data_IF_712040910335
#
_entry.id   IF_712040910335
#
_cell.length_a   1.000
_cell.length_b   1.000
_cell.length_c   1.000
_cell.angle_alpha   90.00
_cell.angle_beta   90.00
_cell.angle_gamma   90.00
#
_symmetry.space_group_name_H-M   'P 1'
#
loop_
_entity.id
_entity.type
_entity.pdbx_description
1 polymer ?
#
# COMPACT_ATOMS: atom_id res chain seq x y z
N UNK A 1 -9.24 3.09 21.29
CA UNK A 1 -9.17 2.38 20.34
C UNK A 1 -8.75 1.21 19.59
N UNK A 2 -9.94 0.23 20.41
CA UNK A 2 -9.73 -1.21 20.72
C UNK A 2 -11.07 -1.51 20.80
N UNK A 3 -12.10 -1.24 19.82
CA UNK A 3 -13.38 -1.85 20.04
C UNK A 3 -13.92 -1.76 18.95
N UNK A 4 -12.85 -2.31 17.42
CA UNK A 4 -13.78 -2.58 16.15
C UNK A 4 -13.68 -3.61 15.67
N UNK A 5 -13.22 -4.73 16.71
CA UNK A 5 -13.32 -6.26 16.13
C UNK A 5 -14.27 -7.08 17.20
N UNK A 6 -14.94 -6.68 17.37
CA UNK A 6 -16.08 -7.67 18.21
C UNK A 6 -17.07 -7.44 17.60
N UNK A 7 -17.51 -8.44 16.46
CA UNK A 7 -18.94 -8.68 16.17
C UNK A 7 -18.95 -10.03 16.31
N UNK A 8 -18.95 -10.44 17.32
CA UNK A 8 -20.29 -11.65 17.38
C UNK A 8 -20.92 -11.82 16.64
N UNK A 9 -21.20 -13.37 16.40
CA UNK A 9 -22.39 -13.96 15.42
C UNK A 9 -23.95 -13.78 16.19
N UNK A 10 -24.73 -12.75 16.25
CA UNK A 10 -26.14 -12.28 16.55
C UNK A 10 -27.14 -12.90 15.52
N UNK A 11 -27.51 -14.16 15.13
CA UNK A 11 -28.84 -14.17 16.27
C UNK A 11 -30.07 -13.14 16.04
N UNK A 12 -30.57 -13.27 15.08
CA UNK A 12 -31.41 -12.45 14.80
C UNK A 12 -32.91 -12.72 15.37
N UNK A 13 -32.84 -11.81 16.02
CA UNK A 13 -34.67 -11.90 17.38
C UNK A 13 -35.76 -12.10 16.39
N UNK A 14 -36.55 -12.94 16.11
CA UNK A 14 -37.70 -13.28 15.58
C UNK A 14 -38.58 -13.31 16.82
N UNK A 15 -39.86 -12.93 17.08
CA UNK A 15 -40.89 -13.18 17.66
C UNK A 15 -41.63 -14.32 16.99
N UNK A 16 -42.34 -15.01 17.49
CA UNK A 16 -42.69 -16.39 16.96
C UNK A 16 -44.50 -16.29 15.51
N UNK A 17 -44.33 -17.76 15.02
CA UNK A 17 -45.19 -18.41 15.00
C UNK A 17 -44.54 -19.72 14.18
N UNK A 18 -45.36 -20.89 15.14
CA UNK A 18 -44.82 -22.21 14.38
C UNK A 18 -45.42 -22.45 13.45
N UNK A 19 -44.61 -23.08 12.39
CA UNK A 19 -44.56 -23.33 11.36
C UNK A 19 -44.34 -24.61 10.97
N UNK A 20 -44.40 -25.82 10.91
CA UNK A 20 -44.02 -27.19 10.78
C UNK A 20 -43.25 -27.65 9.27
N UNK A 21 -41.96 -28.45 9.60
CA UNK A 21 -41.17 -28.97 8.81
C UNK A 21 -41.64 -29.04 6.96
N UNK A 22 -40.27 -28.69 6.15
CA UNK A 22 -39.84 -29.62 5.37
C UNK A 22 -38.96 -28.73 4.99
N UNK A 23 -37.34 -29.20 4.97
CA UNK A 23 -36.21 -28.40 4.74
C UNK A 23 -35.26 -29.46 4.46
N UNK A 24 -35.40 -30.06 3.26
CA UNK A 24 -34.22 -31.13 2.96
C UNK A 24 -32.53 -30.74 3.07
N UNK A 25 -31.84 -31.96 4.11
CA UNK A 25 -30.74 -31.88 3.73
C UNK A 25 -29.99 -32.67 3.20
N UNK A 26 -29.99 -32.04 1.75
CA UNK A 26 -29.38 -32.14 0.89
C UNK A 26 -28.99 -30.99 0.39
N UNK A 27 -27.45 -31.09 0.04
CA UNK A 27 -26.54 -29.94 -0.69
C UNK A 27 -25.13 -29.62 -0.46
N UNK A 28 -24.74 -30.68 0.70
CA UNK A 28 -23.31 -30.12 1.51
C UNK A 28 -22.27 -30.29 0.47
N UNK A 29 -22.30 -31.09 -1.14
CA UNK A 29 -21.19 -31.34 -1.41
C UNK A 29 -20.40 -30.35 -2.34
N UNK A 30 -21.20 -29.55 -2.83
CA UNK A 30 -21.19 -28.21 -3.61
C UNK A 30 -19.81 -27.41 -3.25
N UNK A 31 -19.92 -27.40 -1.87
CA UNK A 31 -18.52 -25.85 -1.23
C UNK A 31 -17.09 -27.04 -0.56
N UNK A 32 -17.20 -28.18 -0.73
CA UNK A 32 -16.13 -29.13 -0.49
C UNK A 32 -15.39 -29.12 -1.58
N UNK A 33 -16.45 -29.62 -2.51
CA UNK A 33 -15.19 -29.46 -4.24
C UNK A 33 -14.90 -28.07 -4.41
N UNK A 34 -15.38 -27.33 -4.42
CA UNK A 34 -15.10 -25.33 -4.47
C UNK A 34 -13.59 -25.62 -3.83
N UNK A 35 -13.55 -25.79 -2.45
CA UNK A 35 -12.55 -25.28 -1.51
C UNK A 35 -10.80 -26.60 -2.18
N UNK A 36 -11.67 -27.84 -2.48
CA UNK A 36 -10.35 -28.35 -2.70
C UNK A 36 -9.60 -27.80 -4.37
N UNK A 37 -10.75 -27.74 -5.18
CA UNK A 37 -10.14 -27.48 -6.58
C UNK A 37 -9.26 -25.37 -6.10
N UNK A 38 -9.69 -24.71 -5.46
CA UNK A 38 -9.18 -23.89 -5.11
C UNK A 38 -7.67 -24.10 -4.47
N UNK A 39 -7.17 -25.18 -3.45
CA UNK A 39 -6.04 -25.29 -2.49
C UNK A 39 -5.50 -26.04 -4.20
N UNK A 40 -5.79 -26.79 -5.09
CA UNK A 40 -5.45 -27.72 -6.03
C UNK A 40 -4.38 -26.21 -7.03
N UNK A 41 -5.54 -25.11 -7.61
CA UNK A 41 -4.82 -24.20 -7.97
C UNK A 41 -3.73 -23.49 -7.08
N UNK A 42 -3.87 -23.17 -5.94
CA UNK A 42 -2.55 -22.67 -5.11
C UNK A 42 -1.38 -23.33 -5.28
N UNK A 43 -1.63 -24.76 -5.17
CA UNK A 43 -0.27 -25.51 -5.36
C UNK A 43 -0.25 -25.84 -6.37
N UNK A 44 -0.97 -25.72 -7.88
CA UNK A 44 -0.25 -25.70 -9.19
C UNK A 44 0.75 -24.08 -9.29
N UNK A 45 0.39 -23.15 -8.79
CA UNK A 45 1.01 -21.57 -8.96
C UNK A 45 2.06 -21.67 -7.37
N UNK A 46 2.00 -21.88 -6.62
CA UNK A 46 3.32 -22.03 -5.86
C UNK A 46 4.20 -22.93 -6.10
N UNK A 47 4.03 -23.98 -7.14
CA UNK A 47 5.06 -25.04 -7.34
C UNK A 47 5.64 -24.22 -8.94
N UNK A 48 5.00 -22.99 -9.51
CA UNK A 48 5.35 -22.63 -11.03
C UNK A 48 6.77 -22.32 -10.58
N UNK A 49 7.69 -22.09 -12.38
CA UNK A 49 9.13 -21.84 -11.55
C UNK A 49 8.99 -20.44 -11.91
N UNK A 50 8.42 -19.63 -12.30
CA UNK A 50 7.92 -18.03 -11.82
C UNK A 50 7.07 -17.57 -10.66
N UNK A 51 6.67 -18.36 -9.76
CA UNK A 51 6.28 -18.17 -8.54
C UNK A 51 7.04 -17.52 -7.86
N UNK A 52 8.51 -17.20 -7.83
CA UNK A 52 9.71 -16.02 -6.83
C UNK A 52 9.51 -14.96 -7.43
N UNK A 53 9.42 -14.74 -8.70
CA UNK A 53 9.21 -13.41 -9.68
C UNK A 53 7.82 -12.68 -9.20
N UNK A 54 6.51 -13.72 -9.09
CA UNK A 54 5.68 -13.09 -8.86
C UNK A 54 5.04 -12.59 -7.45
N UNK A 55 5.73 -13.49 -6.93
CA UNK A 55 5.98 -12.78 -5.24
C UNK A 55 7.04 -11.81 -4.83
N UNK A 56 7.76 -11.62 -5.55
CA UNK A 56 8.49 -10.33 -5.37
C UNK A 56 8.27 -9.24 -6.10
N UNK A 57 6.96 -9.27 -7.29
CA UNK A 57 6.47 -8.21 -7.59
C UNK A 57 5.74 -7.60 -6.60
N UNK A 58 4.87 -8.44 -5.88
CA UNK A 58 3.54 -8.65 -4.96
C UNK A 58 4.40 -8.05 -3.81
N UNK A 59 5.43 -8.38 -3.55
CA UNK A 59 6.49 -7.81 -1.75
C UNK A 59 6.43 -6.01 -2.60
N UNK A 60 6.87 -6.14 -3.57
CA UNK A 60 7.33 -4.62 -3.75
C UNK A 60 6.53 -3.91 -4.03
N UNK A 61 4.96 -3.90 -4.28
CA UNK A 61 3.84 -3.45 -4.77
C UNK A 61 3.34 -2.88 -3.37
N UNK A 62 3.12 -4.25 -2.29
CA UNK A 62 3.42 -4.05 -0.90
C UNK A 62 3.87 -3.02 0.25
N UNK A 63 5.24 -2.73 -0.50
CA UNK A 63 5.98 -1.83 0.67
C UNK A 63 5.61 -0.87 0.10
N UNK A 64 4.97 -0.20 -1.10
CA UNK A 64 4.57 1.13 -1.18
C UNK A 64 4.04 1.99 -0.12
N UNK A 65 4.31 2.91 0.67
CA UNK A 65 3.69 3.60 1.06
C UNK A 65 3.53 2.73 2.60
N UNK A 66 4.13 1.60 3.29
CA UNK A 66 4.28 0.91 4.19
C UNK A 66 5.14 1.79 5.19
N UNK A 67 4.90 0.95 6.28
CA UNK A 67 5.61 1.89 7.68
C UNK A 67 7.17 1.30 7.45
N UNK A 68 8.41 1.22 7.99
CA UNK A 68 9.48 0.79 7.68
C UNK A 68 9.69 -0.45 8.43
N UNK A 69 8.73 -0.61 9.25
CA UNK A 69 8.68 -1.98 10.09
C UNK A 69 8.10 -3.28 9.05
N UNK A 70 6.98 -2.64 8.74
CA UNK A 70 6.10 -3.69 7.70
C UNK A 70 6.92 -4.08 6.75
N UNK A 71 7.59 -3.06 5.49
CA UNK A 71 8.83 -3.13 4.82
C UNK A 71 9.56 -4.31 4.95
N UNK A 72 10.37 -3.91 6.40
CA UNK A 72 11.50 -4.85 6.12
C UNK A 72 10.77 -6.61 6.66
N UNK A 73 9.20 -6.66 7.48
CA UNK A 73 9.28 -7.81 7.60
C UNK A 73 8.74 -8.51 6.44
N UNK A 74 7.74 -7.35 5.27
CA UNK A 74 8.01 -8.24 3.63
C UNK A 74 9.13 -8.80 3.18
N UNK A 75 11.02 -7.65 3.29
CA UNK A 75 11.42 -7.97 2.41
C UNK A 75 12.44 -9.55 3.32
N UNK A 76 11.87 -10.06 4.46
CA UNK A 76 12.03 -11.13 5.53
C UNK A 76 11.71 -12.44 4.62
N UNK A 77 10.10 -12.02 4.56
CA UNK A 77 9.19 -13.46 3.99
C UNK A 77 9.57 -13.32 2.61
N UNK A 78 10.18 -12.68 1.77
CA UNK A 78 10.79 -12.53 0.09
C UNK A 78 12.01 -13.40 0.06
N UNK A 79 12.74 -13.17 1.39
CA UNK A 79 13.99 -14.22 1.07
C UNK A 79 13.74 -15.50 1.89
N UNK A 80 13.25 -15.92 2.88
CA UNK A 80 12.65 -17.26 2.98
C UNK A 80 11.84 -18.06 2.22
N UNK A 81 11.42 -17.19 1.13
CA UNK A 81 10.20 -17.85 0.27
C UNK A 81 11.76 -18.75 -1.12
N UNK A 82 12.32 -17.30 -1.28
CA UNK A 82 13.58 -17.77 -2.35
C UNK A 82 14.51 -18.64 -1.90
N UNK A 83 15.14 -18.69 -0.39
CA UNK A 83 15.72 -19.60 0.07
C UNK A 83 15.03 -21.39 -0.44
N UNK A 84 13.86 -21.49 0.17
CA UNK A 84 13.03 -22.44 -0.14
C UNK A 84 12.61 -23.39 -1.84
N UNK A 85 12.90 -21.99 -2.55
CA UNK A 85 12.37 -22.70 -3.60
C UNK A 85 13.57 -23.48 -4.89
N UNK A 86 14.36 -24.16 -3.69
CA UNK A 86 15.46 -24.88 -4.60
C UNK A 86 15.02 -26.04 -5.07
N UNK A 87 14.18 -26.53 -5.16
CA UNK A 87 13.36 -27.84 -5.26
C UNK A 87 11.79 -27.70 -6.61
N UNK A 88 11.41 -26.44 -7.10
CA UNK A 88 10.28 -26.72 -7.84
C UNK A 88 10.56 -27.15 -9.61
N UNK A 89 10.31 -28.00 -9.43
CA UNK A 89 10.59 -29.44 -10.98
C UNK A 89 9.61 -28.82 -11.31
N UNK A 90 8.83 -27.56 -11.83
CA UNK A 90 8.33 -27.07 -12.79
C UNK A 90 9.03 -26.76 -14.28
N UNK A 91 8.94 -27.56 -15.51
CA UNK A 91 8.96 -26.91 -16.62
C UNK A 91 7.97 -26.14 -16.97
N UNK A 92 8.59 -24.69 -17.50
CA UNK A 92 7.85 -23.65 -18.29
C UNK A 92 7.55 -24.07 -19.55
N UNK A 93 6.03 -24.11 -19.91
CA UNK A 93 5.05 -24.77 -21.08
C UNK A 93 4.89 -25.68 -20.88
N UNK A 94 4.76 -26.34 -19.42
CA UNK A 94 3.33 -27.55 -19.51
C UNK A 94 2.36 -27.43 -19.56
N UNK A 95 1.86 -26.41 -18.51
CA UNK A 95 0.33 -25.75 -18.61
C UNK A 95 0.95 -23.83 -19.40
N UNK A 96 0.57 -23.65 -20.79
CA UNK A 96 0.53 -22.54 -21.55
C UNK A 96 -0.37 -21.08 -20.84
N UNK A 97 -1.32 -21.56 -20.24
CA UNK A 97 -2.27 -20.73 -19.42
C UNK A 97 -1.82 -20.39 -18.25
N UNK A 98 -1.06 -21.14 -17.57
CA UNK A 98 -0.89 -20.99 -16.30
C UNK A 98 0.56 -20.00 -16.41
N UNK A 99 1.27 -20.69 -17.34
CA UNK A 99 2.77 -19.38 -17.65
C UNK A 99 2.11 -18.18 -17.90
N UNK A 100 1.02 -17.91 -18.96
CA UNK A 100 0.32 -16.58 -19.28
C UNK A 100 0.15 -15.89 -17.92
N UNK A 101 -0.69 -16.64 -17.13
CA UNK A 101 -1.17 -16.04 -16.22
C UNK A 101 -0.05 -15.23 -15.37
N UNK A 102 0.83 -16.01 -15.22
CA UNK A 102 2.04 -15.77 -13.96
C UNK A 102 2.89 -14.60 -14.66
N UNK A 103 3.00 -14.42 -15.88
CA UNK A 103 3.47 -13.42 -16.54
C UNK A 103 2.88 -12.09 -16.64
N UNK A 104 1.34 -12.42 -17.06
CA UNK A 104 0.41 -11.42 -17.04
C UNK A 104 0.36 -10.16 -15.65
N UNK A 105 0.06 -11.25 -14.46
CA UNK A 105 -0.22 -11.23 -13.34
C UNK A 105 0.89 -9.97 -12.71
N UNK A 106 2.09 -10.45 -12.84
CA UNK A 106 3.83 -10.02 -12.47
C UNK A 106 3.50 -8.49 -13.55
N UNK A 107 3.30 -8.61 -14.58
CA UNK A 107 2.98 -7.30 -15.32
C UNK A 107 2.55 -6.44 -14.59
N UNK A 108 1.28 -6.58 -14.07
CA UNK A 108 -0.20 -5.71 -13.44
C UNK A 108 0.47 -5.12 -12.08
N UNK A 109 1.19 -6.07 -11.42
CA UNK A 109 1.58 -6.11 -10.58
C UNK A 109 2.84 -4.80 -10.22
N UNK A 110 3.53 -4.78 -11.40
CA UNK A 110 4.47 -3.69 -11.83
C UNK A 110 4.41 -2.62 -11.66
N UNK A 111 3.05 -2.62 -12.92
CA UNK A 111 2.23 -1.21 -13.17
C UNK A 111 1.58 -0.35 -11.97
N UNK A 112 1.37 -1.76 -11.43
CA UNK A 112 0.32 -1.23 -10.37
C UNK A 112 1.40 -0.18 -8.96
N UNK A 113 2.43 -1.32 -8.97
CA UNK A 113 3.50 -0.48 -7.65
C UNK A 113 3.89 0.76 -8.63
N UNK A 114 3.97 1.37 -9.58
CA UNK A 114 4.35 2.38 -10.51
C UNK A 114 2.89 3.47 -9.89
N UNK A 115 1.98 3.05 -10.32
CA UNK A 115 0.54 4.06 -10.12
C UNK A 115 0.80 4.28 -8.35
N UNK A 116 1.13 3.19 -7.78
CA UNK A 116 1.08 3.47 -6.14
C UNK A 116 1.78 4.50 -6.27
N UNK A 117 3.13 4.51 -6.18
CA UNK A 117 4.21 5.42 -6.22
C UNK A 117 4.01 6.77 -6.71
N UNK A 118 3.61 6.72 -7.55
CA UNK A 118 3.15 7.89 -8.43
C UNK A 118 2.69 8.86 -7.30
N UNK A 119 1.58 9.47 -6.69
CA UNK A 119 1.33 10.43 -5.69
C UNK A 119 2.06 10.32 -4.61
N UNK A 120 2.82 9.77 -4.44
CA UNK A 120 4.43 10.24 -3.09
C UNK A 120 5.27 10.74 -3.81
N UNK A 121 5.41 10.57 -4.62
CA UNK A 121 6.59 10.67 -5.48
C UNK A 121 6.12 12.56 -5.89
N UNK A 122 4.75 12.87 -6.16
CA UNK A 122 4.11 14.32 -6.87
C UNK A 122 3.94 14.97 -5.26
N UNK A 123 3.39 14.20 -4.20
CA UNK A 123 3.80 15.05 -3.03
C UNK A 123 4.92 15.53 -2.38
N UNK A 124 5.78 14.62 -2.60
CA UNK A 124 7.32 15.16 -1.83
C UNK A 124 7.94 15.76 -2.62
N UNK A 125 7.87 16.30 -4.34
CA UNK A 125 8.19 16.90 -5.14
C UNK A 125 7.71 18.22 -4.68
N UNK A 126 6.15 18.07 -4.71
CA UNK A 126 5.84 19.51 -3.82
C UNK A 126 5.94 20.33 -2.75
N UNK A 127 6.12 19.25 -2.01
CA UNK A 127 6.41 19.99 -0.49
C UNK A 127 8.07 20.26 -0.72
N UNK A 128 8.81 19.62 -1.89
CA UNK A 128 9.95 19.90 -1.58
C UNK A 128 10.03 21.54 -2.27
N UNK A 129 9.43 21.63 -3.02
CA UNK A 129 9.04 23.41 -3.90
C UNK A 129 8.48 24.05 -2.85
N UNK A 130 7.39 23.86 -2.36
CA UNK A 130 7.18 24.68 -1.16
C UNK A 130 7.80 25.12 0.06
N UNK A 131 8.84 23.83 0.38
CA UNK A 131 9.90 24.12 1.21
C UNK A 131 11.16 25.25 0.77
N UNK A 132 11.37 24.88 -0.65
CA UNK A 132 12.31 26.04 -1.24
C UNK A 132 11.93 27.30 -1.48
N UNK A 133 10.43 27.75 -1.74
CA UNK A 133 9.90 28.40 -1.89
C UNK A 133 10.36 29.81 -0.45
N UNK A 134 9.80 28.67 0.59
CA UNK A 134 9.76 29.59 2.26
C UNK A 134 11.30 29.61 2.73
N UNK A 135 12.07 28.76 1.77
CA UNK A 135 13.30 28.66 3.06
C UNK A 135 14.67 30.03 1.47
N UNK A 136 13.65 30.89 0.64
CA UNK A 136 14.31 31.78 -0.25
C UNK A 136 13.57 33.09 0.49
N UNK A 137 12.19 33.14 1.55
CA UNK A 137 11.58 34.53 0.98
C UNK A 137 12.33 34.90 2.64
N UNK A 138 12.70 33.83 3.89
CA UNK A 138 13.42 33.90 5.25
C UNK A 138 14.62 34.49 4.65
N UNK A 139 15.59 34.12 3.73
CA UNK A 139 16.51 34.02 3.55
C UNK A 139 16.94 35.73 3.12
N UNK A 140 16.19 36.42 2.02
CA UNK A 140 16.03 37.31 1.85
C UNK A 140 15.79 38.84 2.59
N UNK A 141 15.29 38.33 3.83
CA UNK A 141 14.64 39.34 5.32
C UNK A 141 15.91 39.65 5.80
N UNK A 142 16.96 39.52 5.93
CA UNK A 142 18.37 40.43 6.34
C UNK A 142 18.51 41.62 5.38
N UNK A 143 17.97 42.62 5.96
CA UNK A 143 17.83 43.61 4.95
C UNK A 143 18.27 44.33 6.98
N UNK A 144 19.42 44.90 7.40
CA UNK A 144 19.63 45.61 8.91
C UNK A 144 18.87 46.81 8.66
N UNK A 145 17.81 46.61 9.90
CA UNK A 145 17.17 48.36 9.97
C UNK A 145 17.99 49.41 9.93
N UNK A 146 18.10 50.12 8.86
CA UNK A 146 18.80 51.75 8.65
C UNK A 146 17.81 52.69 9.76
N UNK A 147 18.29 53.09 10.84
CA UNK A 147 17.87 53.82 11.82
C UNK A 147 18.30 55.37 11.46
N UNK A 148 17.56 55.55 10.54
CA UNK A 148 17.53 56.66 10.10
C UNK A 148 16.89 57.76 11.05
N UNK A 149 17.53 58.30 11.99
CA UNK A 149 17.63 59.04 13.28
C UNK A 149 17.47 60.85 12.46
N UNK A 150 16.21 60.98 12.27
CA UNK A 150 15.79 62.60 11.75
C UNK A 150 16.23 63.44 12.67
N UNK A 151 17.06 64.02 13.56
CA UNK A 151 17.28 65.04 14.60
C UNK A 151 16.46 65.89 13.97
N UNK A 152 15.20 66.67 14.20
CA UNK A 152 14.88 67.92 13.61
C UNK A 152 14.67 68.11 15.15
N UNK A 153 15.24 69.49 15.30
CA UNK A 153 14.97 70.87 16.35
C UNK A 153 15.29 72.24 15.91
N UNK A 154 14.28 73.06 15.12
CA UNK A 154 14.25 74.08 15.22
C UNK A 154 15.94 74.92 15.74
N UNK A 155 15.66 76.27 14.45
CA UNK A 155 16.32 77.36 14.68
C UNK A 155 14.81 78.11 15.13
N UNK A 156 15.04 79.38 15.87
CA UNK A 156 14.28 80.68 16.00
C UNK A 156 15.27 81.87 15.69
N UNK A 157 14.51 82.53 14.83
CA UNK A 157 15.61 83.87 14.41
C UNK A 157 15.45 84.67 15.64
N UNK A 158 16.12 85.88 15.75
CA UNK A 158 16.38 87.01 16.60
C UNK A 158 16.84 88.28 16.07
N UNK A 159 16.52 89.45 15.46
CA UNK A 159 16.82 90.91 15.42
C UNK A 159 18.56 90.94 15.40
N UNK A 160 18.67 92.48 14.37
CA UNK A 160 18.61 93.16 14.49
C UNK A 160 18.95 94.15 13.10
#
# INVERSE_FOLDING_TARGET
>A
MEDLYSIHPGISRVGGAASEASGVVIGGSSSVAASDLTELMKAQIAGHPRYPSLLSAYIECRKVGAPPEVASLLEEIGRERRAGAGCCSGEIGVDPELDEFMEAYCRVLVRYKEELSRPFDEAASFLSSIQTQLSNLCSGSSSPAATATHSGKSEPHSTS
#
